data_IF_476357838972
#
_entry.id   IF_476357838972
#
_cell.length_a   1.000
_cell.length_b   1.000
_cell.length_c   1.000
_cell.angle_alpha   90.00
_cell.angle_beta   90.00
_cell.angle_gamma   90.00
#
_symmetry.space_group_name_H-M   'P 1'
#
loop_
_entity.id
_entity.type
_entity.pdbx_description
1 polymer ?
#
# COMPACT_ATOMS: atom_id res chain seq x y z
N UNK A 1 19.13 41.13 -12.46
CA UNK A 1 19.52 40.01 -13.20
C UNK A 1 18.44 39.58 -13.69
N UNK A 2 17.76 39.04 -13.05
CA UNK A 2 16.45 37.55 -13.49
C UNK A 2 14.89 38.81 -13.80
N UNK A 3 14.69 40.07 -13.45
CA UNK A 3 13.66 40.75 -13.61
C UNK A 3 13.19 40.68 -15.23
N UNK A 4 12.35 39.82 -15.41
CA UNK A 4 12.11 40.71 -17.12
C UNK A 4 12.74 39.42 -17.99
N UNK A 5 13.56 38.18 -17.24
CA UNK A 5 13.99 37.42 -17.98
C UNK A 5 13.48 36.07 -17.93
N UNK A 6 13.57 35.51 -19.22
CA UNK A 6 13.03 33.89 -18.83
C UNK A 6 13.67 33.24 -18.21
N UNK A 7 13.75 32.36 -17.09
CA UNK A 7 14.65 31.23 -16.92
C UNK A 7 14.55 30.19 -17.64
N UNK A 8 15.40 29.51 -18.10
CA UNK A 8 15.68 28.05 -18.41
C UNK A 8 16.55 27.55 -18.22
N UNK A 9 16.01 26.15 -17.72
CA UNK A 9 17.07 25.18 -17.04
C UNK A 9 16.42 23.79 -17.61
N UNK A 10 17.58 22.68 -17.50
CA UNK A 10 17.15 21.54 -17.80
C UNK A 10 16.22 20.57 -16.48
N UNK A 11 14.99 20.34 -16.56
CA UNK A 11 14.38 20.40 -15.58
C UNK A 11 13.97 21.66 -14.32
N UNK A 12 13.43 22.57 -15.25
CA UNK A 12 13.11 24.15 -14.94
C UNK A 12 12.67 24.08 -13.55
N UNK A 13 11.40 23.21 -13.00
CA UNK A 13 11.01 23.19 -11.69
C UNK A 13 12.06 23.29 -10.89
N UNK A 14 12.78 22.44 -10.59
CA UNK A 14 13.82 22.41 -9.75
C UNK A 14 15.06 23.12 -9.46
N UNK A 15 15.55 24.34 -10.29
CA UNK A 15 16.21 25.15 -10.38
C UNK A 15 15.56 26.48 -9.92
N UNK A 16 14.21 26.50 -10.76
CA UNK A 16 13.09 27.80 -10.51
C UNK A 16 12.85 27.87 -8.99
N UNK A 17 12.44 26.76 -8.08
CA UNK A 17 11.98 26.83 -7.13
C UNK A 17 12.76 26.87 -5.90
N UNK A 18 14.52 26.50 -6.12
CA UNK A 18 15.35 26.68 -5.51
C UNK A 18 15.70 27.73 -5.57
N UNK A 19 15.84 28.63 -6.48
CA UNK A 19 16.26 29.85 -6.65
C UNK A 19 15.48 31.02 -5.45
N UNK A 20 13.96 30.66 -6.50
CA UNK A 20 12.60 31.32 -5.90
C UNK A 20 12.38 31.46 -4.66
N UNK A 21 13.02 29.99 -3.88
CA UNK A 21 12.83 29.91 -2.21
C UNK A 21 14.29 30.40 -1.58
N UNK A 22 15.53 30.69 -2.62
CA UNK A 22 16.33 31.67 -1.48
C UNK A 22 15.83 33.19 -1.61
N UNK A 23 15.36 33.39 -2.77
CA UNK A 23 15.33 34.88 -2.89
C UNK A 23 14.17 35.40 -1.94
N UNK A 24 13.31 34.62 -2.05
CA UNK A 24 12.14 34.80 -0.92
C UNK A 24 12.68 35.33 0.26
N UNK A 25 13.38 33.91 1.01
CA UNK A 25 14.06 34.22 1.71
C UNK A 25 15.25 35.37 2.32
N UNK A 26 15.39 36.09 1.40
CA UNK A 26 15.91 37.22 1.58
C UNK A 26 15.07 39.14 1.28
N UNK A 27 13.76 38.50 0.89
CA UNK A 27 12.44 39.54 1.00
C UNK A 27 12.72 39.99 -0.75
N UNK A 28 13.35 38.82 -1.87
CA UNK A 28 13.23 38.99 -3.04
C UNK A 28 11.92 37.66 -3.82
N UNK A 29 10.89 38.48 -4.34
CA UNK A 29 9.75 37.80 -5.35
C UNK A 29 10.44 37.51 -7.06
N UNK A 30 10.59 36.03 -7.04
CA UNK A 30 10.80 35.86 -8.28
C UNK A 30 9.83 35.29 -9.04
N UNK A 31 9.32 36.24 -10.37
CA UNK A 31 8.21 36.15 -11.30
C UNK A 31 8.92 36.04 -12.52
N UNK A 32 9.13 34.70 -13.05
CA UNK A 32 9.73 34.75 -14.36
C UNK A 32 9.14 33.59 -15.02
N UNK A 33 8.86 34.07 -16.99
CA UNK A 33 8.52 32.51 -17.52
C UNK A 33 9.35 32.07 -17.27
N UNK A 34 8.99 30.48 -17.69
CA UNK A 34 10.04 29.61 -17.34
C UNK A 34 9.90 28.51 -18.47
N UNK A 35 11.04 27.79 -19.37
CA UNK A 35 11.20 27.02 -20.22
C UNK A 35 12.14 25.97 -19.90
N UNK A 36 11.28 24.72 -19.85
CA UNK A 36 12.32 23.43 -19.48
C UNK A 36 12.86 22.77 -20.76
N UNK A 37 14.32 22.62 -20.92
CA UNK A 37 14.98 22.05 -22.34
C UNK A 37 15.00 20.52 -22.41
N UNK A 38 14.43 19.93 -20.93
CA UNK A 38 13.80 18.48 -21.12
C UNK A 38 12.51 18.66 -22.45
N UNK A 39 11.06 19.40 -21.67
CA UNK A 39 10.22 19.71 -22.51
C UNK A 39 10.33 19.54 -23.88
N UNK A 40 11.52 20.89 -23.98
CA UNK A 40 11.55 21.47 -25.61
C UNK A 40 12.26 20.18 -26.43
N UNK A 41 13.03 19.43 -25.58
CA UNK A 41 13.87 18.65 -26.47
C UNK A 41 12.77 17.13 -26.47
N UNK A 42 11.56 16.84 -25.49
CA UNK A 42 10.57 15.58 -26.38
C UNK A 42 10.22 16.16 -27.34
N UNK A 43 9.62 17.36 -27.45
CA UNK A 43 8.69 17.79 -28.36
C UNK A 43 9.57 18.13 -29.92
N UNK A 44 10.77 18.64 -29.78
CA UNK A 44 11.93 19.27 -30.94
C UNK A 44 12.29 18.25 -31.69
N UNK A 45 12.66 17.29 -30.49
CA UNK A 45 13.92 16.45 -30.94
C UNK A 45 13.14 14.80 -30.12
N UNK A 46 12.13 14.64 -30.89
CA UNK A 46 11.51 13.07 -30.69
C UNK A 46 12.66 12.07 -30.70
N UNK A 47 12.44 10.63 -29.85
CA UNK A 47 13.04 9.52 -30.39
C UNK A 47 14.26 9.04 -29.22
N UNK A 48 14.63 10.25 -28.56
CA UNK A 48 15.85 9.18 -27.92
C UNK A 48 15.54 8.48 -26.39
N UNK A 49 16.46 7.88 -26.14
CA UNK A 49 15.83 7.35 -24.78
C UNK A 49 15.80 7.16 -23.68
N UNK A 50 16.63 8.26 -23.87
CA UNK A 50 16.70 9.05 -22.45
C UNK A 50 16.86 10.56 -22.96
N UNK A 51 16.39 11.61 -21.89
CA UNK A 51 16.34 13.09 -21.91
C UNK A 51 17.24 13.53 -20.87
N UNK A 52 17.91 12.90 -20.12
CA UNK A 52 18.55 13.31 -18.93
C UNK A 52 20.27 14.07 -19.59
N UNK A 53 19.89 15.29 -19.17
CA UNK A 53 21.10 16.08 -19.56
C UNK A 53 22.30 15.40 -20.13
N UNK A 54 23.39 14.80 -19.73
CA UNK A 54 24.52 13.94 -20.03
C UNK A 54 23.93 12.95 -20.68
N UNK A 55 23.16 12.29 -21.02
CA UNK A 55 22.91 10.97 -22.11
C UNK A 55 22.40 12.06 -23.18
N UNK A 56 21.56 12.61 -23.53
CA UNK A 56 21.65 13.45 -24.53
C UNK A 56 22.02 14.33 -25.13
N UNK A 57 23.06 15.28 -24.65
CA UNK A 57 24.11 16.29 -25.07
C UNK A 57 25.21 15.02 -25.23
N UNK A 58 25.28 13.85 -24.73
CA UNK A 58 26.25 13.28 -25.84
C UNK A 58 25.60 12.33 -27.28
N UNK A 59 24.13 11.92 -27.00
CA UNK A 59 23.40 11.67 -28.28
C UNK A 59 23.28 12.90 -29.43
N UNK A 60 23.70 13.84 -28.90
CA UNK A 60 23.36 15.30 -29.45
C UNK A 60 25.00 15.91 -30.02
N UNK A 61 25.83 14.88 -29.78
CA UNK A 61 27.39 15.28 -30.03
C UNK A 61 27.70 16.81 -29.27
N UNK A 62 27.02 16.90 -28.20
CA UNK A 62 27.45 17.99 -27.35
C UNK A 62 28.63 17.74 -26.38
N UNK A 63 29.77 18.36 -26.71
CA UNK A 63 30.86 18.21 -25.27
C UNK A 63 30.25 18.76 -24.06
N UNK A 64 30.75 17.45 -22.73
CA UNK A 64 30.61 17.96 -21.21
C UNK A 64 31.84 18.24 -21.04
N UNK A 65 31.87 19.15 -20.31
CA UNK A 65 32.79 19.39 -19.59
C UNK A 65 32.52 19.33 -18.35
N UNK A 66 33.70 19.00 -17.21
CA UNK A 66 33.12 19.45 -15.61
C UNK A 66 31.70 19.06 -15.37
N UNK A 67 31.23 17.54 -15.70
CA UNK A 67 30.11 16.92 -15.36
C UNK A 67 30.44 17.02 -13.56
N UNK A 68 28.84 17.46 -13.32
CA UNK A 68 28.29 17.02 -11.80
C UNK A 68 28.73 18.37 -11.07
N UNK A 69 29.10 19.53 -11.76
CA UNK A 69 29.53 20.35 -11.45
C UNK A 69 28.46 21.22 -12.00
N UNK A 70 28.29 22.28 -11.34
CA UNK A 70 27.04 23.04 -11.52
C UNK A 70 26.95 24.21 -12.84
N UNK A 71 28.65 24.84 -12.80
CA UNK A 71 28.82 25.26 -14.50
C UNK A 71 28.99 24.18 -15.77
N UNK A 72 29.51 23.24 -15.40
CA UNK A 72 29.77 22.22 -16.78
C UNK A 72 28.26 22.08 -17.03
N UNK A 73 27.09 21.24 -16.06
CA UNK A 73 25.71 21.41 -16.55
C UNK A 73 25.04 22.68 -16.80
N UNK A 74 25.72 23.83 -16.78
CA UNK A 74 25.19 25.08 -17.00
C UNK A 74 25.66 25.25 -18.72
N UNK A 75 26.75 24.84 -18.66
CA UNK A 75 27.06 25.22 -20.24
C UNK A 75 26.63 24.47 -20.94
N UNK A 76 26.24 23.08 -20.60
CA UNK A 76 25.65 21.84 -21.23
C UNK A 76 24.38 22.60 -21.49
N UNK A 77 23.39 22.79 -20.86
CA UNK A 77 22.56 23.32 -20.58
C UNK A 77 22.05 24.44 -22.02
N UNK A 78 23.22 25.24 -21.58
CA UNK A 78 23.15 26.54 -22.76
C UNK A 78 23.53 26.10 -24.15
N UNK A 79 24.22 25.12 -24.82
CA UNK A 79 24.53 24.40 -25.50
C UNK A 79 23.26 23.66 -26.31
N UNK A 80 22.67 22.69 -25.64
CA UNK A 80 21.39 22.07 -25.50
C UNK A 80 20.47 23.00 -25.99
N UNK A 81 20.00 24.39 -24.96
CA UNK A 81 19.14 24.93 -25.77
C UNK A 81 19.35 25.92 -27.10
N UNK A 82 20.61 26.16 -27.27
CA UNK A 82 20.94 26.61 -28.34
C UNK A 82 20.42 25.63 -29.60
N UNK A 83 21.01 24.80 -29.90
CA UNK A 83 20.23 23.17 -30.35
C UNK A 83 18.93 23.39 -30.64
N UNK A 84 18.17 23.58 -29.83
CA UNK A 84 16.61 23.37 -29.76
C UNK A 84 16.14 25.08 -30.44
N UNK A 85 17.03 25.48 -30.18
CA UNK A 85 16.14 26.85 -31.34
C UNK A 85 16.68 26.82 -32.32
N UNK A 86 17.83 26.19 -32.98
CA UNK A 86 17.96 25.99 -34.16
C UNK A 86 16.94 24.81 -34.57
N UNK A 87 16.58 24.45 -34.31
CA UNK A 87 15.58 22.78 -34.61
C UNK A 87 14.23 23.04 -34.47
N UNK A 88 13.70 24.39 -33.75
CA UNK A 88 12.53 24.28 -33.73
C UNK A 88 11.34 24.93 -34.44
N UNK A 89 11.26 23.88 -35.67
CA UNK A 89 10.20 24.39 -36.72
C UNK A 89 9.52 24.71 -36.92
N UNK A 90 8.52 24.38 -35.44
CA UNK A 90 7.38 24.32 -35.26
C UNK A 90 6.46 25.26 -33.96
N UNK A 91 7.98 25.64 -33.62
CA UNK A 91 7.88 27.21 -32.54
C UNK A 91 7.20 26.71 -31.14
N UNK A 92 7.78 25.23 -31.06
CA UNK A 92 7.17 24.84 -29.33
C UNK A 92 7.99 25.79 -28.56
N UNK A 93 8.95 26.52 -28.85
CA UNK A 93 9.28 27.45 -27.78
C UNK A 93 8.41 28.25 -27.36
N UNK A 94 7.92 29.44 -28.49
CA UNK A 94 6.98 30.52 -28.28
C UNK A 94 6.04 29.77 -27.61
N UNK A 95 5.39 28.74 -28.11
CA UNK A 95 3.50 28.02 -27.50
C UNK A 95 4.22 27.63 -26.39
N UNK A 96 5.07 27.20 -25.77
CA UNK A 96 5.48 26.96 -24.17
C UNK A 96 5.37 28.60 -23.67
N UNK A 97 5.94 29.16 -24.17
CA UNK A 97 6.36 30.63 -23.54
C UNK A 97 4.52 31.55 -23.21
N UNK A 98 3.76 31.27 -24.39
CA UNK A 98 2.43 31.84 -24.43
C UNK A 98 1.39 30.89 -23.46
N UNK A 99 1.45 29.85 -22.92
CA UNK A 99 1.02 29.03 -22.05
C UNK A 99 1.00 29.33 -21.15
N UNK A 100 -0.03 29.09 -19.96
CA UNK A 100 0.36 29.48 -18.57
C UNK A 100 -0.15 27.66 -18.13
N UNK A 101 0.88 26.89 -18.99
CA UNK A 101 0.78 25.37 -18.69
C UNK A 101 0.99 24.41 -17.47
N UNK A 102 -0.12 24.04 -16.76
CA UNK A 102 -0.10 23.23 -15.98
C UNK A 102 -0.03 21.75 -16.52
N UNK A 103 1.10 21.84 -18.16
CA UNK A 103 1.83 20.62 -18.14
C UNK A 103 2.86 19.82 -17.50
N UNK A 104 2.73 18.45 -17.59
CA UNK A 104 3.06 17.62 -16.98
C UNK A 104 4.64 17.35 -17.41
N UNK A 105 5.02 17.15 -16.01
CA UNK A 105 6.50 17.06 -16.18
C UNK A 105 7.24 15.91 -15.81
N UNK A 106 7.48 14.62 -16.95
CA UNK A 106 7.55 13.05 -16.76
C UNK A 106 9.12 14.11 -16.51
N UNK A 107 10.22 12.66 -15.33
CA UNK A 107 11.19 13.07 -14.79
C UNK A 107 12.22 12.53 -16.31
N UNK A 108 13.38 13.39 -16.13
CA UNK A 108 14.14 13.30 -17.40
C UNK A 108 14.67 11.85 -17.84
N UNK A 109 14.29 10.93 -16.72
CA UNK A 109 15.16 9.36 -17.38
C UNK A 109 13.75 8.01 -17.66
N UNK A 110 12.71 8.63 -17.35
CA UNK A 110 11.31 8.00 -17.30
C UNK A 110 11.49 7.85 -18.82
N UNK A 111 11.17 6.63 -19.84
CA UNK A 111 10.92 6.76 -20.92
C UNK A 111 9.19 6.89 -21.19
N UNK A 112 8.82 8.06 -21.83
CA UNK A 112 7.82 8.45 -22.26
C UNK A 112 6.42 7.10 -22.55
N UNK A 113 7.31 6.31 -23.10
CA UNK A 113 5.89 4.82 -23.37
C UNK A 113 5.46 3.87 -22.07
N UNK A 114 6.49 4.14 -21.21
CA UNK A 114 6.11 3.92 -19.57
C UNK A 114 5.18 4.53 -19.05
N UNK A 115 4.71 5.91 -19.69
CA UNK A 115 4.08 6.87 -19.02
C UNK A 115 2.55 6.73 -20.03
N UNK A 116 2.72 6.70 -20.95
CA UNK A 116 1.71 6.77 -21.91
C UNK A 116 0.62 5.50 -22.02
N UNK A 117 1.46 4.02 -21.59
CA UNK A 117 0.64 3.02 -21.36
C UNK A 117 0.07 2.87 -20.04
N UNK A 118 0.48 3.89 -19.09
CA UNK A 118 -0.28 3.67 -17.94
C UNK A 118 -2.18 4.28 -18.13
N UNK A 119 -2.90 2.67 -17.22
CA UNK A 119 -3.99 2.61 -17.20
C UNK A 119 -4.95 3.99 -16.41
N UNK A 120 -6.09 4.15 -17.00
CA UNK A 120 -6.96 4.48 -15.60
C UNK A 120 -8.01 4.12 -14.85
N UNK A 121 -7.14 3.16 -14.72
CA UNK A 121 -8.22 2.20 -13.91
C UNK A 121 -7.73 1.66 -12.27
N UNK A 122 -8.36 1.34 -11.06
CA UNK A 122 -7.21 0.83 -9.97
C UNK A 122 -6.20 0.15 -10.01
N UNK A 123 -5.15 0.17 -9.47
CA UNK A 123 -3.95 -0.43 -9.19
C UNK A 123 -3.49 -0.06 -8.21
N UNK A 124 -1.69 -0.71 -8.32
CA UNK A 124 -0.64 -0.21 -8.16
C UNK A 124 0.19 0.10 -8.87
N UNK A 125 0.96 0.82 -8.45
CA UNK A 125 2.00 1.21 -9.34
C UNK A 125 3.58 1.30 -8.89
N UNK A 126 4.42 1.20 -9.80
CA UNK A 126 5.78 1.20 -9.17
C UNK A 126 6.89 1.83 -9.60
N UNK A 127 7.85 2.62 -9.30
CA UNK A 127 8.59 3.18 -9.37
C UNK A 127 10.15 2.42 -9.14
N UNK A 128 10.94 2.76 -10.52
CA UNK A 128 12.32 1.87 -10.47
C UNK A 128 13.49 3.08 -10.82
N UNK A 129 14.45 2.23 -10.11
CA UNK A 129 15.68 3.24 -10.42
C UNK A 129 16.21 3.09 -11.48
N UNK A 130 17.51 3.43 -11.74
CA UNK A 130 18.63 2.79 -13.32
C UNK A 130 19.05 0.99 -13.04
N UNK A 131 18.92 0.52 -11.80
CA UNK A 131 19.21 -0.85 -11.55
C UNK A 131 17.71 -1.89 -11.48
N UNK A 132 16.92 -1.01 -11.82
CA UNK A 132 15.21 -2.20 -11.86
C UNK A 132 14.66 -2.02 -10.65
N UNK A 133 15.53 -1.74 -9.35
CA UNK A 133 14.90 -1.68 -7.99
C UNK A 133 14.28 -1.19 -7.87
N UNK A 134 12.98 -1.41 -7.16
CA UNK A 134 11.71 -0.78 -7.08
C UNK A 134 11.92 -0.09 -5.61
N UNK A 135 12.12 1.51 -5.71
CA UNK A 135 11.63 2.64 -5.18
C UNK A 135 10.80 3.47 -4.19
N UNK A 136 9.50 3.08 -4.70
CA UNK A 136 8.42 3.49 -4.22
C UNK A 136 7.36 2.20 -4.78
N UNK A 137 5.93 2.48 -4.06
CA UNK A 137 4.95 2.11 -4.50
C UNK A 137 3.91 2.65 -3.92
N UNK A 138 3.32 2.35 -5.13
CA UNK A 138 1.85 3.55 -4.33
C UNK A 138 0.39 2.95 -5.18
N UNK A 139 -0.83 2.85 -4.53
CA UNK A 139 -2.00 2.72 -4.86
C UNK A 139 -2.57 3.89 -6.27
N UNK A 140 -3.59 3.56 -6.70
CA UNK A 140 -4.50 4.81 -6.67
C UNK A 140 -5.54 3.99 -7.66
N UNK A 141 -7.20 4.37 -7.68
CA UNK A 141 -8.16 4.79 -8.61
C UNK A 141 -8.15 4.45 -9.79
N UNK A 142 -7.13 5.71 -10.15
CA UNK A 142 -6.76 5.85 -11.30
C UNK A 142 -4.91 5.97 -11.73
N UNK A 143 -4.89 5.36 -12.07
CA UNK A 143 -3.13 5.07 -12.02
C UNK A 143 -2.57 6.21 -13.17
N UNK A 144 -3.20 6.33 -14.41
CA UNK A 144 -2.52 7.38 -14.68
C UNK A 144 -2.63 9.37 -14.04
N UNK A 145 -3.85 9.31 -13.56
CA UNK A 145 -3.74 10.47 -12.86
C UNK A 145 -2.85 10.46 -11.76
N UNK A 146 -3.05 9.31 -10.82
CA UNK A 146 -1.62 9.07 -9.40
C UNK A 146 -0.50 9.55 -9.95
N UNK A 147 -0.07 8.44 -10.99
CA UNK A 147 1.44 9.02 -11.47
C UNK A 147 1.67 10.47 -11.72
N UNK A 148 0.61 11.00 -12.42
CA UNK A 148 1.06 12.33 -13.03
C UNK A 148 1.11 12.97 -11.73
N UNK A 149 0.57 12.84 -10.61
CA UNK A 149 0.33 14.04 -9.55
C UNK A 149 1.59 13.66 -8.79
N UNK A 150 2.46 13.05 -8.89
CA UNK A 150 3.54 12.80 -8.17
C UNK A 150 4.41 13.79 -9.12
N UNK A 151 5.02 14.06 -10.44
CA UNK A 151 5.26 14.89 -11.36
C UNK A 151 5.00 16.24 -11.31
N UNK A 152 3.80 16.72 -11.26
CA UNK A 152 2.82 17.69 -11.20
C UNK A 152 3.02 19.08 -9.89
N UNK A 153 4.26 19.28 -9.19
CA UNK A 153 3.73 19.77 -7.68
C UNK A 153 4.97 21.25 -8.23
N UNK A 154 4.64 22.17 -8.22
CA UNK A 154 5.45 23.34 -8.16
C UNK A 154 6.61 23.41 -7.05
N UNK A 155 6.15 22.90 -5.93
CA UNK A 155 7.02 23.28 -4.95
C UNK A 155 7.93 22.05 -4.53
N UNK A 156 8.31 21.17 -4.92
CA UNK A 156 9.05 19.97 -4.52
C UNK A 156 10.27 20.16 -3.42
N UNK A 157 9.66 19.61 -2.29
CA UNK A 157 10.50 18.91 -1.02
C UNK A 157 12.24 18.79 -1.65
N UNK A 158 13.35 19.09 -0.90
CA UNK A 158 14.91 18.51 -1.26
C UNK A 158 14.74 16.97 -1.28
N UNK A 159 13.60 16.24 -1.03
CA UNK A 159 13.74 14.88 -0.57
C UNK A 159 12.72 14.56 -2.06
N UNK A 160 11.76 15.44 -2.23
CA UNK A 160 10.20 14.83 -3.44
C UNK A 160 11.61 15.06 -4.83
N UNK A 161 12.41 15.81 -4.83
CA UNK A 161 13.32 16.20 -5.75
C UNK A 161 14.59 14.87 -6.33
N UNK A 162 15.24 14.31 -4.98
CA UNK A 162 15.61 12.88 -4.73
C UNK A 162 15.03 11.96 -5.35
N UNK A 163 13.80 11.60 -4.58
CA UNK A 163 12.84 10.95 -4.97
C UNK A 163 12.66 10.55 -6.92
N UNK A 164 12.48 12.26 -7.50
CA UNK A 164 12.22 11.91 -8.83
C UNK A 164 12.88 12.03 -10.17
N UNK A 165 14.55 12.32 -9.16
CA UNK A 165 15.72 11.93 -10.16
C UNK A 165 16.11 10.32 -9.56
N UNK A 166 15.84 9.84 -8.89
CA UNK A 166 15.91 8.10 -8.89
C UNK A 166 15.07 7.51 -9.64
N UNK A 167 14.09 8.16 -9.98
CA UNK A 167 12.96 7.47 -11.06
C UNK A 167 13.54 6.97 -12.24
N UNK A 168 13.96 5.85 -13.09
CA UNK A 168 13.86 5.97 -14.11
C UNK A 168 13.12 4.87 -15.07
N UNK A 169 11.91 4.27 -14.53
CA UNK A 169 11.08 3.28 -15.28
C UNK A 169 9.70 3.23 -14.23
N UNK A 170 8.76 3.38 -14.87
CA UNK A 170 7.55 2.97 -14.26
C UNK A 170 6.54 1.28 -14.63
N UNK A 171 6.44 1.27 -13.67
CA UNK A 171 5.29 -0.35 -14.26
C UNK A 171 4.15 -0.65 -13.13
N UNK A 172 2.93 -1.21 -13.40
CA UNK A 172 2.07 -1.09 -12.82
C UNK A 172 1.22 -2.56 -12.88
N UNK A 173 0.31 -3.07 -11.80
CA UNK A 173 -0.60 -3.98 -11.84
C UNK A 173 -1.60 -3.70 -11.62
N UNK A 174 -2.79 -3.58 -12.44
CA UNK A 174 -4.22 -3.43 -12.44
C UNK A 174 -4.83 -4.13 -11.78
N UNK A 175 -6.10 -3.59 -10.99
CA UNK A 175 -6.38 -4.13 -9.64
C UNK A 175 -8.43 -4.35 -10.31
N UNK A 176 -8.97 -5.26 -9.73
CA UNK A 176 -10.33 -4.92 -10.42
C UNK A 176 -10.99 -3.63 -9.13
N UNK A 177 -10.66 -3.66 -8.13
CA UNK A 177 -11.34 -2.98 -7.03
C UNK A 177 -9.95 -1.64 -6.18
N UNK A 178 -10.75 -0.81 -5.76
CA UNK A 178 -9.76 -0.32 -4.38
C UNK A 178 -9.71 -0.76 -3.36
N UNK A 179 -9.68 -1.68 -3.02
CA UNK A 179 -9.62 -2.73 -2.20
C UNK A 179 -8.88 -3.48 -2.23
N UNK A 180 -8.85 -4.12 -3.37
CA UNK A 180 -7.57 -4.96 -3.90
C UNK A 180 -6.15 -3.94 -4.04
N UNK A 181 -6.49 -2.91 -4.37
CA UNK A 181 -5.44 -1.85 -4.66
C UNK A 181 -4.48 -1.42 -3.59
N UNK A 182 -5.39 -1.57 -1.99
CA UNK A 182 -5.06 -0.80 -0.69
C UNK A 182 -4.58 -2.51 -0.49
N UNK A 183 -4.89 -3.42 -0.45
CA UNK A 183 -4.41 -4.31 0.28
C UNK A 183 -2.74 -4.45 -1.16
N UNK A 184 -2.79 -5.19 -2.02
CA UNK A 184 -1.58 -5.16 -3.16
C UNK A 184 -0.81 -4.35 -2.65
N UNK A 185 -0.69 -3.09 -2.49
CA UNK A 185 0.42 -2.15 -2.54
C UNK A 185 0.56 -2.03 -0.69
N UNK A 186 0.10 -2.26 0.34
CA UNK A 186 0.73 -3.00 2.07
C UNK A 186 1.25 -4.25 1.23
N UNK A 187 0.80 -5.00 0.81
CA UNK A 187 1.52 -6.16 0.68
C UNK A 187 3.26 -5.96 0.14
N UNK A 188 2.81 -4.96 -0.87
CA UNK A 188 3.89 -4.93 -1.77
C UNK A 188 4.83 -3.96 -0.99
N UNK A 189 4.68 -2.81 -0.44
CA UNK A 189 5.54 -2.21 0.78
C UNK A 189 6.41 -3.05 1.59
N UNK A 190 5.15 -4.19 2.75
CA UNK A 190 6.14 -4.93 3.25
C UNK A 190 7.25 -6.27 2.46
N UNK A 191 7.01 -6.64 1.42
CA UNK A 191 7.60 -7.39 0.74
C UNK A 191 9.11 -6.28 0.27
N UNK A 192 9.00 -5.84 -0.64
CA UNK A 192 9.95 -4.70 -1.44
C UNK A 192 10.39 -3.94 -0.62
N UNK A 193 10.20 -3.87 0.70
CA UNK A 193 10.72 -2.45 1.85
C UNK A 193 11.52 -1.01 0.54
N UNK A 194 10.77 -0.45 0.24
CA UNK A 194 11.43 -0.09 -1.23
C UNK A 194 11.51 1.77 0.07
N UNK A 195 13.23 1.85 -0.90
CA UNK A 195 13.45 3.43 -0.10
C UNK A 195 12.72 4.35 0.15
N UNK A 196 11.34 4.81 -0.52
CA UNK A 196 10.75 6.25 -0.23
C UNK A 196 9.48 5.97 -0.18
N UNK A 197 9.09 4.95 0.90
CA UNK A 197 7.79 4.65 1.21
C UNK A 197 8.38 5.01 2.89
N UNK A 198 7.64 5.58 3.40
CA UNK A 198 7.97 5.84 4.54
C UNK A 198 7.00 5.25 5.67
N UNK A 199 5.44 5.24 5.12
CA UNK A 199 4.64 4.50 6.12
C UNK A 199 4.28 2.53 5.76
N UNK A 200 4.18 2.18 6.61
CA UNK A 200 3.48 0.68 6.62
C UNK A 200 4.99 -0.30 6.94
N UNK A 201 6.12 0.60 7.21
CA UNK A 201 7.51 -0.06 7.46
C UNK A 201 7.36 -1.18 8.99
N UNK A 202 6.83 -0.30 9.86
CA UNK A 202 7.10 -0.90 11.27
C UNK A 202 6.35 -2.15 11.19
N UNK A 203 7.13 -2.80 12.26
CA UNK A 203 6.60 -4.44 12.54
C UNK A 203 5.68 -3.97 13.96
N UNK A 204 4.72 -5.09 13.36
CA UNK A 204 3.41 -4.54 14.34
C UNK A 204 3.04 -6.39 15.11
N UNK A 205 2.94 -6.10 16.40
CA UNK A 205 2.36 -7.58 17.31
C UNK A 205 0.93 -7.72 16.42
N UNK A 206 1.14 -9.08 16.35
CA UNK A 206 -0.21 -9.66 16.53
C UNK A 206 -0.71 -10.53 17.30
N UNK A 207 -2.07 -10.23 18.06
CA UNK A 207 -2.59 -11.02 19.09
C UNK A 207 -3.26 -12.27 18.45
N UNK A 208 -3.17 -13.40 19.73
CA UNK A 208 -3.40 -14.53 19.36
C UNK A 208 -4.71 -15.68 19.93
N UNK A 209 -5.64 -15.86 19.79
CA UNK A 209 -6.68 -16.72 20.95
C UNK A 209 -5.99 -17.84 21.37
N UNK A 210 -5.56 -18.70 22.20
CA UNK A 210 -5.02 -19.86 22.60
C UNK A 210 -6.32 -20.90 23.35
N UNK A 211 -6.30 -21.89 23.40
CA UNK A 211 -7.20 -22.97 24.18
C UNK A 211 -6.45 -24.25 24.35
N UNK A 212 -6.32 -24.49 25.70
CA UNK A 212 -5.46 -25.19 26.33
C UNK A 212 -6.60 -26.07 27.08
N UNK A 213 -6.02 -27.18 28.03
CA UNK A 213 -6.53 -27.88 29.20
C UNK A 213 -5.92 -27.70 30.44
N UNK A 214 -6.80 -27.18 31.48
CA UNK A 214 -5.98 -27.10 33.04
C UNK A 214 -5.86 -28.21 33.56
N UNK A 215 -5.17 -28.29 34.55
CA UNK A 215 -4.89 -29.85 35.38
C UNK A 215 -6.29 -30.13 35.59
N UNK A 216 -7.15 -29.68 35.86
CA UNK A 216 -8.50 -29.66 36.37
C UNK A 216 -9.63 -30.30 35.14
N UNK A 217 -8.99 -30.08 33.89
CA UNK A 217 -9.46 -30.61 33.04
C UNK A 217 -10.61 -29.41 31.81
N UNK A 218 -10.68 -28.14 32.70
CA UNK A 218 -11.56 -27.44 31.76
C UNK A 218 -10.46 -26.81 30.98
N UNK A 219 -11.15 -25.95 30.21
CA UNK A 219 -10.47 -25.56 28.60
C UNK A 219 -10.26 -23.81 29.34
N UNK A 220 -9.62 -23.61 29.01
CA UNK A 220 -9.04 -21.83 29.27
C UNK A 220 -8.74 -21.29 28.02
N UNK A 221 -9.00 -20.13 27.61
CA UNK A 221 -9.35 -19.47 26.45
C UNK A 221 -8.20 -18.20 27.19
N UNK A 222 -7.08 -17.96 26.41
CA UNK A 222 -6.03 -16.93 26.87
C UNK A 222 -5.55 -16.04 25.71
N UNK A 223 -5.68 -14.65 25.79
CA UNK A 223 -5.33 -13.50 24.49
C UNK A 223 -3.49 -13.33 24.90
N UNK A 224 -2.75 -13.79 23.55
CA UNK A 224 -1.95 -13.48 24.25
C UNK A 224 -0.80 -13.03 22.87
N UNK A 225 0.83 -12.10 22.69
CA UNK A 225 1.12 -11.96 21.23
C UNK A 225 1.02 -13.70 20.82
N UNK A 226 1.03 -13.50 19.20
CA UNK A 226 1.38 -14.43 18.46
C UNK A 226 2.81 -15.02 19.08
N UNK A 227 3.16 -16.06 19.07
CA UNK A 227 4.92 -16.57 19.03
C UNK A 227 4.55 -17.57 17.86
N UNK A 228 5.43 -18.10 17.48
CA UNK A 228 5.90 -18.99 16.59
C UNK A 228 6.44 -19.98 16.99
N UNK A 229 6.25 -21.21 16.30
CA UNK A 229 5.64 -22.64 17.02
C UNK A 229 4.47 -22.92 18.03
N UNK A 230 3.49 -22.10 18.27
CA UNK A 230 2.69 -22.10 19.44
C UNK A 230 1.48 -22.07 17.78
N UNK A 231 0.61 -23.15 18.17
CA UNK A 231 -1.11 -23.31 17.85
C UNK A 231 -1.68 -22.28 17.96
N UNK A 232 -2.31 -21.78 17.59
CA UNK A 232 -3.52 -20.49 17.99
C UNK A 232 -4.64 -20.67 17.01
N UNK A 233 -6.04 -20.28 17.42
CA UNK A 233 -7.52 -20.59 16.67
C UNK A 233 -7.70 -19.14 16.07
N UNK A 234 -7.39 -18.35 16.32
CA UNK A 234 -7.85 -17.23 16.08
C UNK A 234 -6.66 -15.85 16.10
N UNK A 235 -6.53 -15.08 14.92
CA UNK A 235 -6.01 -14.01 15.35
C UNK A 235 -6.52 -12.17 15.31
N UNK A 236 -6.36 -11.51 16.52
CA UNK A 236 -6.56 -10.26 15.83
C UNK A 236 -5.10 -9.00 16.04
N UNK A 237 -5.75 -7.80 14.95
CA UNK A 237 -4.19 -6.91 14.87
C UNK A 237 -4.31 -5.96 16.08
N UNK A 238 -5.17 -5.97 17.16
CA UNK A 238 -5.08 -5.35 18.44
C UNK A 238 -5.31 -6.30 19.78
N UNK A 239 -5.00 -6.42 20.59
CA UNK A 239 -5.26 -6.91 22.01
C UNK A 239 -6.73 -6.49 22.74
N UNK A 240 -6.69 -4.94 22.45
CA UNK A 240 -8.37 -4.65 22.80
C UNK A 240 -9.55 -5.26 22.23
N UNK A 241 -9.40 -5.62 20.69
CA UNK A 241 -10.28 -5.97 19.72
C UNK A 241 -10.38 -7.22 20.51
N UNK A 242 -9.35 -8.68 20.22
CA UNK A 242 -9.02 -9.84 20.80
C UNK A 242 -10.14 -9.40 22.34
N UNK A 243 -9.60 -9.09 23.17
CA UNK A 243 -10.56 -8.98 24.58
C UNK A 243 -12.05 -8.58 24.18
N UNK A 244 -12.00 -7.74 23.31
CA UNK A 244 -13.92 -7.54 23.08
C UNK A 244 -14.39 -8.43 22.33
N UNK A 245 -14.16 -9.01 21.86
CA UNK A 245 -14.40 -10.58 20.47
C UNK A 245 -14.77 -11.38 21.97
N UNK A 246 -13.40 -11.69 22.95
CA UNK A 246 -13.36 -13.03 23.94
C UNK A 246 -15.01 -12.42 24.70
N UNK A 247 -15.26 -11.29 25.26
CA UNK A 247 -16.22 -10.75 26.10
C UNK A 247 -17.14 -10.85 25.85
N UNK A 248 -17.48 -10.50 24.48
CA UNK A 248 -18.93 -10.71 23.78
C UNK A 248 -19.83 -12.23 23.55
N UNK A 249 -18.19 -13.10 23.29
CA UNK A 249 -18.49 -14.81 23.66
C UNK A 249 -18.50 -15.02 24.53
N UNK A 250 -18.07 -15.04 25.78
CA UNK A 250 -18.40 -15.19 27.00
C UNK A 250 -19.28 -14.84 27.56
N UNK A 251 -19.80 -13.57 27.44
CA UNK A 251 -21.38 -13.46 27.79
C UNK A 251 -22.70 -14.46 27.11
N UNK A 252 -22.13 -14.56 25.68
CA UNK A 252 -23.35 -14.93 24.87
C UNK A 252 -23.09 -16.61 24.92
N UNK A 253 -22.45 -17.37 25.45
CA UNK A 253 -22.46 -18.88 25.59
C UNK A 253 -21.91 -19.24 27.16
N UNK A 254 -22.27 -18.28 28.47
CA UNK A 254 -21.83 -18.21 29.53
C UNK A 254 -21.01 -18.73 30.33
N UNK A 255 -19.31 -18.03 29.43
CA UNK A 255 -18.51 -19.07 29.99
C UNK A 255 -17.46 -18.31 31.24
N UNK A 256 -16.62 -18.74 31.98
CA UNK A 256 -15.88 -18.27 33.07
C UNK A 256 -15.08 -17.18 32.86
N UNK A 257 -15.55 -15.98 33.09
CA UNK A 257 -14.41 -14.65 32.94
C UNK A 257 -13.12 -15.18 33.22
N UNK A 258 -12.58 -16.40 34.91
CA UNK A 258 -11.53 -16.64 35.52
C UNK A 258 -10.88 -17.69 34.57
N UNK A 259 -11.63 -18.37 33.47
CA UNK A 259 -11.18 -19.63 32.43
C UNK A 259 -10.63 -18.68 31.61
N UNK A 260 -11.10 -17.48 31.14
CA UNK A 260 -11.14 -16.85 30.05
C UNK A 260 -9.88 -15.22 29.86
N UNK A 261 -9.25 -15.61 31.68
CA UNK A 261 -7.68 -14.76 32.00
C UNK A 261 -8.95 -13.00 31.59
N UNK A 262 -10.20 -12.92 31.73
CA UNK A 262 -10.94 -12.10 31.66
C UNK A 262 -11.31 -10.84 32.81
N UNK A 263 -11.34 -11.65 33.79
CA UNK A 263 -10.89 -11.43 35.18
C UNK A 263 -9.58 -11.79 35.87
N UNK A 264 -8.39 -11.14 36.56
CA UNK A 264 -7.05 -11.53 37.21
C UNK A 264 -7.40 -10.98 38.58
N UNK A 265 -8.34 -10.28 38.88
CA UNK A 265 -8.29 -9.92 39.88
C UNK A 265 -8.73 -10.85 41.60
N UNK A 266 -8.19 -11.18 42.31
CA UNK A 266 -8.46 -12.32 43.88
C UNK A 266 -10.02 -11.66 44.05
N UNK A 267 -10.74 -12.62 44.71
CA UNK A 267 -11.76 -12.70 44.97
C UNK A 267 -13.04 -13.13 44.40
N UNK A 268 -14.37 -12.85 44.38
CA UNK A 268 -15.63 -13.97 43.37
C UNK A 268 -15.45 -13.59 42.44
N UNK A 269 -15.86 -14.96 41.39
CA UNK A 269 -16.08 -14.65 40.01
C UNK A 269 -17.17 -13.75 39.89
N UNK A 270 -16.87 -12.51 38.48
CA UNK A 270 -17.84 -11.95 38.72
C UNK A 270 -19.03 -12.29 37.53
N UNK A 271 -18.90 -13.09 36.72
CA UNK A 271 -19.86 -14.05 36.29
C UNK A 271 -20.57 -14.95 37.33
N UNK A 272 -20.21 -15.30 38.05
CA UNK A 272 -21.10 -15.93 39.05
C UNK A 272 -21.97 -14.86 39.38
N UNK A 273 -21.47 -14.10 39.97
CA UNK A 273 -22.49 -13.18 40.93
C UNK A 273 -23.42 -12.38 39.88
N UNK A 274 -23.19 -12.14 38.21
CA UNK A 274 -24.03 -11.89 37.47
C UNK A 274 -24.33 -12.74 36.57
N UNK A 275 -24.86 -14.29 37.60
CA UNK A 275 -25.34 -15.18 36.55
C UNK A 275 -25.08 -15.62 35.41
N UNK A 276 -23.69 -15.15 34.62
CA UNK A 276 -23.52 -15.13 33.15
C UNK A 276 -22.04 -16.45 33.25
N UNK A 277 -21.73 -17.29 34.55
CA UNK A 277 -21.05 -18.37 34.17
C UNK A 277 -22.11 -19.73 35.70
N UNK A 278 -21.95 -20.61 35.69
CA UNK A 278 -22.30 -21.48 36.46
C UNK A 278 -21.34 -21.65 37.19
N UNK A 279 -20.50 -21.47 37.82
CA UNK A 279 -18.74 -21.56 38.61
C UNK A 279 -18.13 -22.90 37.87
N UNK A 280 -18.18 -22.65 36.95
CA UNK A 280 -16.71 -23.47 37.05
C UNK A 280 -15.02 -23.68 37.42
N UNK A 281 -14.94 -21.89 37.66
CA UNK A 281 -13.62 -21.85 38.09
C UNK A 281 -13.51 -22.13 39.70
N UNK A 282 -15.22 -22.33 40.39
CA UNK A 282 -15.50 -23.21 41.82
C UNK A 282 -15.70 -24.64 41.48
N UNK A 283 -15.55 -25.09 40.32
CA UNK A 283 -15.71 -26.28 40.25
C UNK A 283 -17.48 -27.03 40.63
N UNK A 284 -18.43 -26.04 40.23
CA UNK A 284 -19.53 -26.03 40.91
C UNK A 284 -20.06 -26.99 39.41
N UNK A 285 -19.65 -26.62 38.31
CA UNK A 285 -20.06 -26.80 36.93
C UNK A 285 -18.91 -28.40 36.54
N UNK A 286 -19.12 -29.31 36.10
CA UNK A 286 -18.78 -30.04 35.86
C UNK A 286 -17.63 -29.70 34.51
N UNK A 287 -16.16 -30.18 33.94
CA UNK A 287 -15.55 -29.76 32.98
C UNK A 287 -16.53 -30.13 31.22
N UNK A 288 -16.53 -31.05 31.37
CA UNK A 288 -17.51 -31.41 30.24
C UNK A 288 -18.42 -30.47 29.46
N UNK A 289 -19.45 -30.50 30.74
CA UNK A 289 -20.42 -29.42 30.79
C UNK A 289 -19.76 -28.08 29.94
N UNK A 290 -18.87 -27.45 30.87
CA UNK A 290 -18.22 -25.82 30.18
C UNK A 290 -17.74 -26.05 29.07
N UNK A 291 -16.92 -27.66 28.88
CA UNK A 291 -16.07 -27.63 27.37
C UNK A 291 -16.95 -27.66 26.52
N UNK A 292 -17.94 -28.30 26.69
CA UNK A 292 -18.91 -28.25 25.82
C UNK A 292 -19.80 -26.72 25.41
N UNK A 293 -19.58 -26.29 26.06
CA UNK A 293 -20.02 -24.67 25.70
C UNK A 293 -18.80 -23.90 25.14
N UNK A 294 -18.06 -24.23 25.25
CA UNK A 294 -16.56 -23.31 24.94
C UNK A 294 -16.52 -23.95 23.22
N UNK A 295 -16.41 -25.25 23.26
CA UNK A 295 -15.94 -25.71 22.14
C UNK A 295 -17.40 -25.20 20.91
N UNK A 296 -18.55 -25.17 21.32
CA UNK A 296 -19.63 -24.50 20.13
C UNK A 296 -19.44 -22.88 20.50
N UNK A 297 -18.71 -22.44 21.25
CA UNK A 297 -18.45 -20.43 21.11
C UNK A 297 -17.23 -20.89 20.19
N UNK A 298 -16.23 -21.37 20.65
CA UNK A 298 -15.29 -21.79 19.26
C UNK A 298 -15.14 -21.93 18.14
N UNK A 299 -16.60 -23.07 17.40
CA UNK A 299 -16.76 -23.40 15.96
C UNK A 299 -17.49 -22.49 15.44
N UNK A 300 -18.61 -21.40 16.29
CA UNK A 300 -18.98 -20.21 16.10
C UNK A 300 -17.92 -18.90 15.58
N UNK A 301 -16.97 -19.11 16.68
CA UNK A 301 -16.51 -18.10 16.27
C UNK A 301 -15.22 -17.93 14.82
N UNK A 302 -14.84 -19.52 15.01
CA UNK A 302 -13.82 -19.70 13.54
C UNK A 302 -14.53 -19.76 12.38
N UNK A 303 -16.31 -20.23 12.64
CA UNK A 303 -16.99 -20.05 11.17
C UNK A 303 -16.88 -18.69 11.06
N UNK A 304 -17.44 -17.74 11.74
CA UNK A 304 -17.28 -16.23 11.40
C UNK A 304 -15.88 -15.24 10.93
N UNK A 305 -14.85 -16.38 11.35
CA UNK A 305 -13.45 -15.60 10.98
C UNK A 305 -12.61 -16.53 9.60
N UNK A 306 -13.87 -17.03 8.87
CA UNK A 306 -13.10 -17.71 7.70
C UNK A 306 -14.01 -16.96 6.74
N UNK A 307 -13.41 -16.16 5.52
CA UNK A 307 -14.43 -15.75 4.85
C UNK A 307 -14.17 -15.23 3.58
N UNK A 308 -14.28 -15.56 2.07
CA UNK A 308 -14.14 -14.84 0.96
C UNK A 308 -15.00 -13.77 0.91
N UNK A 309 -13.85 -12.45 0.42
CA UNK A 309 -14.44 -11.06 0.01
C UNK A 309 -14.86 -11.34 -1.84
N UNK A 310 -16.04 -11.64 -1.98
CA UNK A 310 -16.27 -11.51 -3.87
C UNK A 310 -16.38 -10.25 -4.35
N UNK A 311 -15.57 -10.39 -5.31
CA UNK A 311 -16.33 -8.60 -5.66
C UNK A 311 -15.48 -8.64 -7.22
N UNK A 312 -15.80 -7.31 -7.69
CA UNK A 312 -15.54 -7.11 -9.41
C UNK A 312 -13.76 -7.81 -10.12
N UNK A 313 -13.66 -8.33 -10.86
CA UNK A 313 -12.36 -8.94 -11.36
C UNK A 313 -11.80 -7.26 -12.03
N UNK A 314 -10.58 -7.29 -12.58
CA UNK A 314 -9.88 -6.44 -13.79
C UNK A 314 -11.02 -6.22 -15.30
N UNK A 315 -11.74 -7.49 -15.29
CA UNK A 315 -12.53 -7.39 -16.76
C UNK A 315 -14.20 -8.29 -16.65
N UNK A 316 -14.87 -7.97 -16.93
CA UNK A 316 -16.08 -9.00 -17.05
C UNK A 316 -16.32 -10.37 -17.06
N UNK A 317 -15.17 -10.89 -17.24
CA UNK A 317 -14.97 -12.50 -17.33
C UNK A 317 -14.30 -13.23 -16.03
N UNK A 318 -13.87 -12.59 -15.36
CA UNK A 318 -13.34 -12.75 -13.73
C UNK A 318 -13.98 -12.04 -12.47
N UNK A 319 -13.89 -12.59 -11.33
CA UNK A 319 -13.96 -12.02 -10.23
C UNK A 319 -12.68 -11.90 -9.46
N UNK A 320 -12.74 -11.03 -8.51
CA UNK A 320 -11.52 -10.92 -7.50
C UNK A 320 -12.17 -11.63 -6.06
N UNK A 321 -10.86 -12.35 -5.68
CA UNK A 321 -11.01 -13.02 -4.57
C UNK A 321 -10.34 -12.95 -3.14
N UNK A 322 -10.40 -12.10 -1.80
CA UNK A 322 -9.91 -12.42 -0.88
C UNK A 322 -10.25 -13.23 -0.10
N UNK A 323 -8.84 -14.11 0.59
CA UNK A 323 -9.04 -14.73 1.52
C UNK A 323 -8.67 -14.58 2.62
N UNK A 324 -9.92 -14.82 3.78
CA UNK A 324 -9.33 -14.20 5.74
C UNK A 324 -9.61 -15.96 5.92
N UNK A 325 -8.65 -16.36 6.64
CA UNK A 325 -8.48 -18.04 7.70
C UNK A 325 -8.33 -17.20 8.59
N UNK A 326 -8.98 -17.69 9.83
CA UNK A 326 -8.90 -17.77 11.40
C UNK A 326 -8.76 -16.36 11.52
N UNK A 327 -9.32 -14.91 10.95
CA UNK A 327 -8.55 -14.18 10.70
C UNK A 327 -7.69 -13.10 10.34
N UNK A 328 -7.00 -14.37 9.64
CA UNK A 328 -6.16 -13.75 9.07
C UNK A 328 -5.94 -13.28 7.45
N UNK A 329 -5.54 -12.46 7.12
CA UNK A 329 -5.79 -12.32 5.53
C UNK A 329 -4.56 -13.40 4.90
N UNK A 330 -5.20 -14.26 4.05
CA UNK A 330 -4.31 -15.06 3.58
C UNK A 330 -3.53 -14.64 2.39
N UNK A 331 -4.92 -14.30 1.09
CA UNK A 331 -3.89 -13.89 0.28
C UNK A 331 -4.98 -13.73 -0.85
N UNK A 332 -4.79 -13.01 -2.14
CA UNK A 332 -5.92 -12.49 -3.37
C UNK A 332 -5.75 -12.84 -4.48
N UNK A 333 -6.48 -13.19 -5.40
CA UNK A 333 -6.37 -13.43 -6.86
C UNK A 333 -7.92 -13.37 -7.64
N UNK A 334 -7.53 -13.60 -8.98
CA UNK A 334 -8.94 -13.37 -9.33
C UNK A 334 -8.98 -14.74 -10.41
N UNK A 335 -10.49 -15.40 -10.44
CA UNK A 335 -10.78 -16.14 -10.55
C UNK A 335 -11.83 -16.18 -11.70
N UNK A 336 -12.03 -17.06 -13.14
CA UNK A 336 -12.81 -16.60 -14.32
C UNK A 336 -14.21 -17.15 -13.93
N UNK A 337 -15.17 -16.63 -14.26
CA UNK A 337 -16.65 -16.69 -13.53
C UNK A 337 -17.07 -17.84 -14.18
N UNK A 338 -16.31 -18.72 -14.56
CA UNK A 338 -16.84 -20.15 -15.34
C UNK A 338 -16.54 -21.18 -13.92
N UNK A 339 -15.59 -20.70 -13.09
CA UNK A 339 -15.41 -21.63 -11.91
C UNK A 339 -15.82 -21.31 -10.61
N UNK A 340 -16.69 -22.36 -10.03
CA UNK A 340 -17.07 -22.15 -8.96
C UNK A 340 -16.46 -22.66 -8.02
N UNK A 341 -16.13 -21.99 -7.09
CA UNK A 341 -15.15 -22.50 -5.76
C UNK A 341 -16.08 -23.13 -5.03
N UNK A 342 -15.64 -24.51 -4.04
CA UNK A 342 -16.95 -24.81 -3.08
C UNK A 342 -15.80 -24.80 -1.89
N UNK A 343 -14.71 -25.17 -1.61
CA UNK A 343 -14.20 -25.09 -0.48
C UNK A 343 -12.85 -24.39 -0.18
N UNK A 344 -11.93 -24.40 0.83
CA UNK A 344 -11.15 -23.84 1.02
C UNK A 344 -9.45 -24.20 0.34
N UNK A 345 -9.82 -25.43 -0.35
CA UNK A 345 -8.61 -26.17 -0.75
C UNK A 345 -8.20 -25.19 -2.14
N UNK A 346 -9.41 -25.67 -3.11
CA UNK A 346 -9.28 -24.95 -4.16
C UNK A 346 -9.53 -23.76 -4.15
N UNK A 347 -10.10 -22.76 -3.41
CA UNK A 347 -9.87 -21.15 -2.93
C UNK A 347 -8.09 -21.10 -3.70
N UNK A 348 -7.57 -21.71 -2.08
CA UNK A 348 -6.45 -21.05 -2.45
C UNK A 348 -5.23 -21.22 -3.68
N UNK A 349 -5.83 -22.98 -4.41
CA UNK A 349 -4.83 -22.79 -5.89
C UNK A 349 -4.75 -21.66 -6.60
N UNK A 350 -6.22 -20.67 -6.05
CA UNK A 350 -6.25 -19.62 -7.59
C UNK A 350 -5.76 -18.38 -6.43
N UNK A 351 -5.49 -18.29 -5.07
CA UNK A 351 -4.80 -17.35 -5.02
C UNK A 351 -3.53 -17.21 -4.64
N UNK A 352 -2.68 -16.00 -4.95
CA UNK A 352 -1.35 -15.56 -4.29
C UNK A 352 -1.12 -15.32 -2.89
N UNK A 353 -0.74 -15.73 -1.79
CA UNK A 353 -0.46 -15.46 -0.68
C UNK A 353 0.32 -14.81 -0.41
N UNK A 354 -0.25 -13.90 0.70
CA UNK A 354 0.70 -12.67 1.31
C UNK A 354 0.87 -12.19 2.78
N UNK A 355 1.97 -12.07 2.78
CA UNK A 355 1.96 -11.18 4.55
C UNK A 355 0.85 -10.48 4.99
N UNK A 356 0.05 -11.48 6.12
CA UNK A 356 -0.99 -10.13 6.34
C UNK A 356 -0.33 -9.17 7.48
N UNK A 357 -0.99 -8.08 7.60
CA UNK A 357 -0.75 -7.11 8.61
C UNK A 357 -2.02 -5.92 9.08
N UNK A 358 -1.39 -5.32 9.96
CA UNK A 358 -2.76 -4.88 10.72
C UNK A 358 -3.16 -3.84 10.08
N UNK A 359 -3.05 -2.95 8.90
CA UNK A 359 -3.18 -2.42 8.09
C UNK A 359 -3.98 -3.05 6.81
N UNK A 360 -3.73 -4.12 6.67
CA UNK A 360 -4.52 -5.16 5.25
C UNK A 360 -5.86 -5.91 6.78
N UNK A 361 -5.77 -6.42 7.26
CA UNK A 361 -6.60 -6.43 8.22
C UNK A 361 -7.85 -5.59 9.02
N UNK A 362 -7.44 -4.24 8.95
CA UNK A 362 -7.97 -3.11 9.22
C UNK A 362 -9.01 -3.16 7.88
N UNK A 363 -8.29 -2.61 6.84
CA UNK A 363 -9.07 -2.35 5.95
C UNK A 363 -10.21 -3.17 5.14
N UNK A 364 -9.98 -4.70 5.76
CA UNK A 364 -10.64 -6.27 5.10
C UNK A 364 -11.92 -6.20 6.51
N UNK A 365 -11.95 -5.59 7.40
CA UNK A 365 -12.70 -5.52 8.47
C UNK A 365 -13.65 -4.56 8.34
N UNK A 366 -13.08 -3.16 8.02
CA UNK A 366 -13.98 -1.70 7.63
C UNK A 366 -15.02 -2.42 6.26
N UNK A 367 -14.27 -3.02 5.40
CA UNK A 367 -14.90 -3.50 3.92
C UNK A 367 -15.91 -4.68 4.49
N UNK A 368 -16.01 -5.26 5.53
CA UNK A 368 -16.76 -6.92 5.61
C UNK A 368 -18.12 -6.08 6.72
N UNK A 369 -17.70 -4.80 7.56
CA UNK A 369 -18.34 -4.15 7.74
C UNK A 369 -20.06 -3.59 6.58
N UNK A 370 -19.23 -2.69 5.77
CA UNK A 370 -19.62 -2.00 4.94
C UNK A 370 -20.26 -2.63 3.71
N UNK A 371 -19.84 -3.47 3.59
CA UNK A 371 -20.49 -4.74 2.34
C UNK A 371 -20.57 -6.08 2.94
N UNK A 372 -21.47 -6.29 4.01
CA UNK A 372 -21.64 -7.76 4.20
C UNK A 372 -22.45 -9.00 2.90
N UNK A 373 -22.80 -8.20 2.05
CA UNK A 373 -23.35 -8.60 0.83
C UNK A 373 -22.16 -9.53 -0.13
N UNK A 374 -20.91 -8.48 0.10
CA UNK A 374 -19.68 -9.45 -0.67
C UNK A 374 -19.13 -10.33 0.40
N UNK A 375 -19.82 -10.69 1.41
CA UNK A 375 -19.29 -11.72 2.25
C UNK A 375 -19.38 -12.89 2.03
N UNK A 376 -18.36 -14.33 1.81
CA UNK A 376 -18.96 -15.25 1.57
C UNK A 376 -18.53 -16.13 2.43
N UNK A 377 -19.38 -16.62 3.98
CA UNK A 377 -18.40 -17.44 5.18
C UNK A 377 -18.18 -18.87 4.16
N UNK A 378 -16.94 -19.60 4.54
CA UNK A 378 -16.60 -20.98 4.62
C UNK A 378 -16.79 -21.41 5.54
N UNK A 379 -16.95 -23.29 5.32
CA UNK A 379 -17.27 -23.91 5.94
C UNK A 379 -15.77 -23.71 7.11
N UNK A 380 -16.43 -24.28 8.76
CA UNK A 380 -15.20 -24.07 9.39
C UNK A 380 -13.94 -25.08 9.27
N UNK A 381 -13.00 -24.81 9.52
CA UNK A 381 -11.68 -25.71 9.73
C UNK A 381 -11.41 -26.37 10.90
N UNK A 382 -11.23 -27.47 11.00
CA UNK A 382 -11.39 -28.40 12.12
C UNK A 382 -10.04 -27.93 12.79
N UNK A 383 -10.52 -27.85 13.92
CA UNK A 383 -9.29 -27.81 14.95
C UNK A 383 -9.03 -28.32 16.27
N UNK A 384 -8.16 -28.42 17.07
CA UNK A 384 -7.88 -29.24 18.03
C UNK A 384 -7.42 -28.25 19.17
N UNK A 385 -7.83 -28.73 20.48
CA UNK A 385 -7.49 -27.90 21.95
C UNK A 385 -6.80 -28.80 22.63
N UNK A 386 -5.28 -28.63 22.52
CA UNK A 386 -4.44 -29.08 22.79
C UNK A 386 -4.07 -29.36 24.71
#
# INVERSE_FOLDING_TARGET
>A
LLKGQIFVAHNVQFDYTFVKTQLKAIGFELQSPKLCTVRLSRQILPGYPSYSLGKLCRSLGIQLENRHRAGGDTAATVALFKKLIHEDQQHHIAKSLKRNSKEWILPPNVPKPDFDQLPTRPGVYYFHDKKGKVVYVGKAINIRFRVNSHFSNDAPTLQKQRFMRSVHRITYQECGTPLLASILESAEIKHRWPRFNAAQKKQEDVYSLFAFKDQKGYIRLALDKSKKNVSSLLHFPHQAEGHSVLRKMARHHHLCLRLCFLQTEAGPCEGVNQQHCKGACQEKEPPLRYNNRVSAALQQLIAEANFLIVDKGRNLKEKSYILVERGIFYGLGYVPVSIKLNDFTEVKTHLTPYRSNRYIQQIIQDFKESFPDKIQLLPPVPFSIH
#
